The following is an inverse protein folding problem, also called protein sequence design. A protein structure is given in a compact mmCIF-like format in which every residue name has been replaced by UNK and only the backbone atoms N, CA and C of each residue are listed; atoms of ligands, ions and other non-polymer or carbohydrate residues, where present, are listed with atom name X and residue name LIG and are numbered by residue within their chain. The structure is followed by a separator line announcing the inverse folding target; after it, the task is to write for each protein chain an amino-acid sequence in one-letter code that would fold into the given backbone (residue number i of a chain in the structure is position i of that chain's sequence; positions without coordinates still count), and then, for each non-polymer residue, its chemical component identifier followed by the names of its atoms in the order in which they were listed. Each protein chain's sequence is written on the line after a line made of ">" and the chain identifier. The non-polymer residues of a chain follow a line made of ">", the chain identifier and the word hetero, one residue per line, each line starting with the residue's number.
data_IF_922526630046
#
_entry.id   IF_922526630046
#
_cell.length_a   1.000
_cell.length_b   1.000
_cell.length_c   1.000
_cell.angle_alpha   90.00
_cell.angle_beta   90.00
_cell.angle_gamma   90.00
#
_symmetry.space_group_name_H-M   'P 1'
#
loop_
_entity.id
_entity.type
_entity.pdbx_description
1 polymer ?
#
# COMPACT_ATOMS: atom_id res chain seq x y z
N UNK A 1 23.23 -16.06 8.20
CA UNK A 1 23.08 -14.78 7.92
C UNK A 1 22.29 -14.57 9.05
N UNK A 2 22.43 -13.74 10.05
CA UNK A 2 21.81 -13.18 11.10
C UNK A 2 20.65 -13.24 11.02
N UNK A 3 19.72 -14.14 10.99
CA UNK A 3 18.15 -13.63 11.35
C UNK A 3 17.16 -12.22 11.65
N UNK A 4 17.43 -12.20 12.86
CA UNK A 4 17.73 -11.07 13.87
C UNK A 4 17.71 -9.60 13.01
N UNK A 5 18.61 -9.63 12.04
CA UNK A 5 18.67 -8.49 11.31
C UNK A 5 17.85 -8.75 10.15
N UNK A 6 17.54 -9.42 9.29
CA UNK A 6 16.61 -9.56 8.40
C UNK A 6 15.10 -9.00 9.06
N UNK A 7 15.23 -9.72 10.32
CA UNK A 7 13.55 -9.23 11.14
C UNK A 7 13.34 -7.56 11.36
N UNK A 8 15.08 -6.89 11.98
CA UNK A 8 15.07 -5.17 11.98
C UNK A 8 14.72 -4.55 10.38
N UNK A 9 15.20 -5.08 9.74
CA UNK A 9 15.12 -4.83 8.22
C UNK A 9 13.21 -4.96 7.66
N UNK A 10 13.22 -5.97 7.89
CA UNK A 10 11.38 -6.11 7.15
C UNK A 10 10.77 -5.63 8.38
N UNK A 11 10.57 -5.40 9.35
CA UNK A 11 9.90 -4.35 11.03
C UNK A 11 10.35 -2.89 10.21
N UNK A 12 11.08 -2.75 9.87
CA UNK A 12 11.31 -0.68 9.32
C UNK A 12 10.58 -0.82 7.98
N UNK A 13 10.61 -1.63 7.08
CA UNK A 13 9.87 -1.31 5.92
C UNK A 13 8.55 -1.67 6.07
N UNK A 14 8.05 -2.28 7.25
CA UNK A 14 6.65 -2.56 7.66
C UNK A 14 6.17 -1.10 7.74
N UNK A 15 6.79 -0.47 8.64
CA UNK A 15 6.68 0.57 9.42
C UNK A 15 6.84 2.01 8.50
N UNK A 16 7.57 1.97 7.33
CA UNK A 16 7.27 2.89 5.96
C UNK A 16 6.52 2.66 5.41
N UNK A 17 6.08 2.13 4.74
CA UNK A 17 4.58 1.44 4.63
C UNK A 17 3.86 1.78 4.89
N UNK A 18 3.73 1.50 6.29
CA UNK A 18 2.32 1.83 7.25
C UNK A 18 2.29 3.71 7.45
N UNK A 19 3.15 4.17 7.28
CA UNK A 19 3.49 6.31 7.57
C UNK A 19 2.83 6.12 6.06
N UNK A 20 3.20 5.85 4.90
CA UNK A 20 2.77 6.15 3.50
C UNK A 20 1.67 5.90 3.15
N UNK A 21 0.61 5.06 3.96
CA UNK A 21 -0.41 4.51 3.76
C UNK A 21 -1.79 5.43 4.70
N UNK A 22 -1.03 5.79 5.82
CA UNK A 22 -1.75 7.27 6.50
C UNK A 22 -1.40 8.59 5.81
N UNK A 23 -0.33 8.83 5.15
CA UNK A 23 -0.11 10.14 4.86
C UNK A 23 -1.23 10.09 3.49
N UNK A 24 -1.65 8.91 2.72
CA UNK A 24 -1.68 9.10 1.52
C UNK A 24 -3.64 9.06 1.99
N UNK A 25 -4.10 8.81 2.49
CA UNK A 25 -5.44 8.39 2.88
C UNK A 25 -6.10 9.85 3.49
N UNK A 26 -4.94 10.39 4.34
CA UNK A 26 -4.86 12.25 4.58
C UNK A 26 -5.12 13.23 3.53
N UNK A 27 -4.39 12.72 2.98
CA UNK A 27 -4.68 13.49 1.36
C UNK A 27 -5.58 13.59 0.84
N UNK A 28 -5.78 12.12 0.05
CA UNK A 28 -6.60 11.97 -0.73
C UNK A 28 -8.33 12.34 -0.63
N UNK A 29 -8.60 12.01 0.94
CA UNK A 29 -9.85 12.53 1.52
C UNK A 29 -9.90 13.92 1.39
N UNK A 30 -9.20 15.02 1.62
CA UNK A 30 -9.15 16.27 1.54
C UNK A 30 -9.02 17.23 -0.11
N UNK A 31 -7.91 16.22 -1.24
CA UNK A 31 -8.34 17.08 -2.56
C UNK A 31 -9.77 16.30 -3.39
N UNK A 32 -10.23 15.40 -3.13
CA UNK A 32 -11.47 14.93 -3.49
C UNK A 32 -12.42 16.18 -3.15
N UNK A 33 -12.35 16.40 -2.37
CA UNK A 33 -13.60 17.60 -1.94
C UNK A 33 -13.26 19.25 -2.80
N UNK A 34 -12.63 19.40 -3.17
CA UNK A 34 -12.00 20.56 -3.86
C UNK A 34 -12.17 20.35 -4.86
N UNK A 35 -12.16 19.06 -6.03
CA UNK A 35 -12.49 18.98 -7.39
C UNK A 35 -14.04 19.53 -8.26
N UNK A 36 -15.14 19.00 -7.01
CA UNK A 36 -16.57 18.76 -7.54
C UNK A 36 -17.23 20.08 -7.84
N UNK A 37 -17.04 20.56 -8.90
CA UNK A 37 -18.24 21.26 -9.88
C UNK A 37 -18.76 20.07 -10.19
N UNK A 38 -19.88 18.80 -9.67
CA UNK A 38 -20.41 17.87 -10.09
C UNK A 38 -21.02 18.18 -11.60
N UNK A 39 -21.52 19.53 -11.66
CA UNK A 39 -22.79 19.87 -12.96
C UNK A 39 -21.67 20.23 -14.13
N UNK A 40 -20.74 19.91 -14.59
CA UNK A 40 -19.57 20.44 -15.85
C UNK A 40 -18.71 19.45 -15.86
N UNK A 41 -18.81 18.32 -15.66
CA UNK A 41 -18.03 16.86 -16.03
C UNK A 41 -17.91 16.14 -17.58
N UNK A 42 -17.53 16.93 -18.65
CA UNK A 42 -17.86 16.38 -19.93
C UNK A 42 -17.19 15.16 -19.73
N UNK A 43 -17.49 13.82 -20.72
CA UNK A 43 -17.92 12.78 -20.60
C UNK A 43 -16.63 11.99 -20.91
N UNK A 44 -15.16 12.21 -21.28
CA UNK A 44 -14.27 12.27 -21.32
C UNK A 44 -13.64 12.46 -20.15
N UNK A 45 -13.97 13.55 -19.00
CA UNK A 45 -13.29 13.50 -17.62
C UNK A 45 -13.56 12.34 -16.82
N UNK A 46 -14.64 12.09 -17.11
CA UNK A 46 -15.05 11.30 -16.07
C UNK A 46 -14.60 9.88 -16.76
N UNK A 47 -14.45 9.50 -17.97
CA UNK A 47 -13.33 8.02 -17.98
C UNK A 47 -11.98 8.31 -17.69
N UNK A 48 -11.34 9.63 -17.22
CA UNK A 48 -9.76 9.40 -17.26
C UNK A 48 -10.35 9.30 -15.62
N UNK A 49 -10.82 10.14 -14.80
CA UNK A 49 -10.85 9.91 -13.80
C UNK A 49 -11.53 8.38 -12.92
N UNK A 50 -12.03 7.54 -13.56
CA UNK A 50 -12.51 6.58 -13.42
C UNK A 50 -11.09 5.80 -13.33
N UNK A 51 -10.56 6.03 -14.71
CA UNK A 51 -9.50 5.10 -14.68
C UNK A 51 -8.25 5.15 -13.75
N UNK A 52 -8.01 6.58 -13.36
CA UNK A 52 -7.02 7.25 -12.70
C UNK A 52 -7.48 6.43 -11.00
N UNK A 53 -8.68 6.36 -10.90
CA UNK A 53 -9.39 5.99 -9.23
C UNK A 53 -8.99 4.01 -9.26
N UNK A 54 -9.44 3.76 -10.45
CA UNK A 54 -8.69 2.56 -10.94
C UNK A 54 -7.67 2.04 -10.43
N UNK A 55 -6.60 2.95 -10.96
CA UNK A 55 -5.06 2.68 -10.80
C UNK A 55 -4.68 2.68 -9.67
N UNK A 56 -5.54 3.78 -8.76
CA UNK A 56 -5.18 4.49 -7.39
C UNK A 56 -5.38 2.81 -6.39
N UNK A 57 -6.76 2.52 -7.06
CA UNK A 57 -7.19 1.47 -6.12
C UNK A 57 -6.01 0.20 -6.30
N UNK A 58 -5.83 -0.25 -7.47
CA UNK A 58 -4.45 -1.57 -7.65
C UNK A 58 -3.32 -1.20 -7.08
N UNK A 59 -3.00 0.47 -6.60
CA UNK A 59 -2.06 0.24 -5.86
C UNK A 59 -1.86 0.23 -4.87
N UNK A 60 -3.27 0.34 -3.95
CA UNK A 60 -3.77 0.22 -2.50
C UNK A 60 -3.18 -1.21 -2.51
N UNK A 61 -4.30 -1.97 -3.19
CA UNK A 61 -4.47 -3.60 -3.28
C UNK A 61 -2.75 -4.08 -3.35
N UNK A 62 -1.51 -3.61 -4.33
CA UNK A 62 -0.49 -4.06 -4.02
C UNK A 62 0.59 -4.10 -2.79
N UNK A 63 0.00 -2.63 -2.03
CA UNK A 63 1.16 -1.93 -1.21
C UNK A 63 0.43 -3.18 0.06
N UNK A 64 -0.92 -3.71 0.25
CA UNK A 64 -1.54 -4.22 0.92
C UNK A 64 -1.40 -5.76 0.78
N UNK A 65 -1.11 -6.21 -0.37
CA UNK A 65 -0.20 -7.18 -0.18
C UNK A 65 0.90 -7.55 -0.11
N UNK A 66 1.86 -6.43 -0.22
CA UNK A 66 2.96 -6.09 0.21
C UNK A 66 3.17 -6.62 1.28
N UNK A 67 2.15 -5.80 2.34
CA UNK A 67 2.61 -6.01 3.61
C UNK A 67 2.11 -7.35 4.23
N UNK A 68 1.40 -8.30 3.58
CA UNK A 68 1.05 -9.27 4.43
C UNK A 68 2.14 -9.99 3.96
N UNK A 69 3.19 -10.19 2.39
CA UNK A 69 3.76 -10.75 2.76
C UNK A 69 5.14 -10.81 3.88
N UNK A 70 5.61 -9.46 4.23
CA UNK A 70 6.84 -8.79 5.06
C UNK A 70 6.10 -9.17 6.18
N UNK A 71 4.79 -9.52 6.32
CA UNK A 71 4.34 -10.58 7.78
C UNK A 71 4.40 -11.95 7.77
N UNK A 72 4.22 -12.13 6.91
CA UNK A 72 4.72 -13.35 6.59
C UNK A 72 6.02 -14.24 6.63
N UNK A 73 6.87 -13.57 6.37
CA UNK A 73 8.03 -13.42 6.19
C UNK A 73 8.62 -13.42 7.70
N UNK A 74 8.25 -12.61 7.95
CA UNK A 74 8.36 -12.26 9.84
C UNK A 74 7.61 -13.56 10.52
N UNK A 75 6.80 -13.80 10.15
CA UNK A 75 6.13 -15.16 11.15
C UNK A 75 7.07 -16.19 10.40
N UNK A 76 7.53 -16.42 9.73
CA UNK A 76 8.47 -17.91 9.52
C UNK A 76 9.82 -17.52 10.04
N UNK A 77 9.96 -15.98 10.10
CA UNK A 77 11.23 -15.98 11.22
C UNK A 77 11.30 -16.29 12.30
N UNK A 78 10.27 -16.14 13.18
CA UNK A 78 9.71 -16.22 14.56
C UNK A 78 10.15 -18.21 14.38
N UNK A 79 8.92 -18.86 13.68
CA UNK A 79 8.86 -20.16 13.94
C UNK A 79 10.39 -20.59 13.29
N UNK A 80 11.02 -20.10 12.70
CA UNK A 80 12.56 -20.61 12.49
C UNK A 80 12.26 -21.28 11.23
N UNK A 81 10.84 -20.81 10.03
CA UNK A 81 11.47 -22.09 8.84
C UNK A 81 11.78 -21.09 7.94
N UNK A 82 12.15 -19.54 7.89
CA UNK A 82 12.83 -18.84 6.69
C UNK A 82 13.40 -19.35 6.13
N UNK A 83 14.89 -20.16 7.18
CA UNK A 83 15.43 -20.79 6.10
C UNK A 83 15.16 -22.08 5.03
N UNK A 84 14.34 -22.26 5.15
CA UNK A 84 13.53 -23.41 4.53
C UNK A 84 12.56 -22.81 2.84
N UNK A 85 13.01 -22.31 1.91
CA UNK A 85 12.87 -22.31 0.64
C UNK A 85 11.69 -23.34 0.09
N UNK A 86 10.67 -23.07 0.23
CA UNK A 86 9.22 -23.99 -0.22
C UNK A 86 8.74 -23.05 -1.39
#
# INVERSE_FOLDING_TARGET
>A
MDLSVQRCRLTEMLNRLEKRSNADESKNLRDYHHELSVVDNHPADVASEDYLRNLDASFQENDQLLQEKIQQAIARIDNGEYEDCT
#
